data_IF_789298241220
#
_entry.id   IF_789298241220
#
_cell.length_a   1.000
_cell.length_b   1.000
_cell.length_c   1.000
_cell.angle_alpha   90.00
_cell.angle_beta   90.00
_cell.angle_gamma   90.00
#
_symmetry.space_group_name_H-M   'P 1'
#
loop_
_entity.id
_entity.type
_entity.pdbx_description
1 polymer ?
#
# COMPACT_ATOMS: atom_id res chain seq x y z
N UNK A 1 3.49 -22.07 -9.96
CA UNK A 1 3.46 -21.71 -8.21
C UNK A 1 5.10 -21.80 -8.20
N UNK A 2 5.39 -20.51 -8.16
CA UNK A 2 6.73 -20.21 -7.54
C UNK A 2 6.32 -20.44 -6.01
N UNK A 3 7.25 -21.14 -5.20
CA UNK A 3 7.27 -20.73 -3.93
C UNK A 3 8.22 -19.23 -3.86
N UNK A 4 7.14 -18.01 -3.25
CA UNK A 4 7.70 -17.05 -3.66
C UNK A 4 8.44 -16.45 -2.45
N UNK A 5 9.92 -16.61 -3.30
CA UNK A 5 10.63 -15.84 -2.40
C UNK A 5 10.57 -14.00 -2.34
N UNK A 6 11.46 -13.20 -1.30
CA UNK A 6 11.80 -12.03 -1.53
C UNK A 6 13.25 -11.83 -1.01
N UNK A 7 13.48 -10.86 -1.57
CA UNK A 7 14.82 -10.03 -1.32
C UNK A 7 14.76 -8.50 -0.49
N UNK A 8 15.58 -8.35 0.00
CA UNK A 8 15.77 -7.14 0.80
C UNK A 8 17.02 -6.36 -0.08
N UNK A 9 16.63 -4.53 -0.39
CA UNK A 9 17.60 -4.35 -0.96
C UNK A 9 17.31 -2.58 -0.48
N UNK A 10 18.62 -2.12 -0.78
CA UNK A 10 18.12 -0.31 -0.78
C UNK A 10 17.21 -0.37 -2.21
N UNK A 11 16.64 1.11 -1.85
CA UNK A 11 15.33 1.08 -2.71
C UNK A 11 15.92 1.83 -3.47
N UNK A 12 17.10 2.38 -3.56
CA UNK A 12 17.68 3.34 -4.98
C UNK A 12 18.41 2.70 -5.79
N UNK A 13 18.47 1.14 -5.02
CA UNK A 13 19.55 0.00 -6.02
C UNK A 13 18.70 -0.57 -6.69
N UNK A 14 17.47 -0.92 -6.62
CA UNK A 14 16.20 -1.38 -7.03
C UNK A 14 16.03 -1.23 -8.88
N UNK A 15 16.11 0.48 -9.20
CA UNK A 15 16.44 0.53 -10.24
C UNK A 15 17.34 0.45 -11.22
N UNK A 16 18.88 0.08 -10.85
CA UNK A 16 20.29 -0.09 -11.25
C UNK A 16 20.57 -1.93 -11.04
N UNK A 17 20.01 -2.61 -10.45
CA UNK A 17 20.45 -3.86 -9.97
C UNK A 17 20.01 -5.25 -10.12
N UNK A 18 18.93 -5.25 -10.72
CA UNK A 18 17.89 -6.60 -10.71
C UNK A 18 16.86 -6.45 -11.70
N UNK A 19 17.39 -7.18 -12.78
CA UNK A 19 17.27 -7.56 -14.01
C UNK A 19 16.01 -8.59 -13.72
N UNK A 20 15.71 -9.63 -12.47
CA UNK A 20 14.99 -10.64 -12.15
C UNK A 20 14.00 -10.12 -11.76
N UNK A 21 13.85 -8.27 -11.19
CA UNK A 21 12.66 -7.92 -10.69
C UNK A 21 11.76 -7.35 -11.95
N UNK A 22 12.85 -6.98 -13.01
CA UNK A 22 12.00 -6.13 -14.34
C UNK A 22 11.36 -7.73 -14.90
N UNK A 23 12.31 -8.71 -14.99
CA UNK A 23 11.44 -9.70 -15.74
C UNK A 23 9.94 -10.16 -14.94
N UNK A 24 10.50 -10.23 -12.65
CA UNK A 24 9.33 -10.83 -12.48
C UNK A 24 8.24 -9.73 -12.56
N UNK A 25 8.29 -8.20 -12.56
CA UNK A 25 7.06 -7.16 -12.89
C UNK A 25 6.96 -6.95 -14.16
N UNK A 26 7.42 -7.68 -15.25
CA UNK A 26 6.86 -7.78 -16.86
C UNK A 26 6.21 -8.74 -16.60
N UNK A 27 6.30 -9.95 -16.16
CA UNK A 27 5.48 -11.27 -15.92
C UNK A 27 4.10 -10.86 -15.54
N UNK A 28 4.12 -10.00 -13.97
CA UNK A 28 3.01 -9.69 -13.48
C UNK A 28 2.14 -8.29 -14.02
N UNK A 29 2.63 -7.73 -14.65
CA UNK A 29 2.56 -6.78 -16.10
C UNK A 29 1.55 -7.46 -17.07
N UNK A 30 2.09 -8.37 -17.09
CA UNK A 30 1.38 -9.04 -18.36
C UNK A 30 0.30 -9.76 -17.89
N UNK A 31 -0.20 -10.34 -16.85
CA UNK A 31 -0.84 -11.40 -15.89
C UNK A 31 -1.93 -10.11 -15.85
N UNK A 32 -1.98 -9.10 -14.81
CA UNK A 32 -2.64 -8.07 -14.91
C UNK A 32 -3.54 -7.18 -15.87
N UNK A 33 -2.78 -6.95 -17.05
CA UNK A 33 -3.23 -6.65 -18.51
C UNK A 33 -4.32 -7.30 -18.90
N UNK A 34 -3.71 -9.00 -18.59
CA UNK A 34 -5.06 -10.25 -19.32
C UNK A 34 -6.29 -9.74 -18.51
N UNK A 35 -6.03 -9.84 -16.84
CA UNK A 35 -7.46 -9.28 -16.18
C UNK A 35 -8.03 -8.45 -17.13
N UNK A 36 -7.42 -7.17 -16.57
CA UNK A 36 -8.14 -6.05 -16.99
C UNK A 36 -8.73 -5.92 -18.45
N UNK A 37 -7.95 -6.48 -19.62
CA UNK A 37 -8.70 -7.08 -20.56
C UNK A 37 -10.05 -7.71 -20.59
N UNK A 38 -9.85 -8.94 -19.82
CA UNK A 38 -11.12 -9.71 -19.54
C UNK A 38 -12.35 -9.09 -18.53
N UNK A 39 -11.85 -8.51 -17.43
CA UNK A 39 -12.66 -7.83 -16.68
C UNK A 39 -13.98 -6.04 -17.64
N UNK A 40 -12.85 -5.59 -18.06
CA UNK A 40 -13.10 -4.13 -18.87
C UNK A 40 -13.67 -4.36 -20.26
N UNK A 41 -13.84 -5.39 -20.60
CA UNK A 41 -14.32 -5.77 -22.50
C UNK A 41 -15.28 -4.50 -22.74
N UNK A 42 -15.17 -4.07 -23.48
CA UNK A 42 -14.25 -3.93 -24.66
C UNK A 42 -12.88 -3.16 -24.20
N UNK A 43 -12.69 -2.33 -23.63
CA UNK A 43 -11.57 -1.39 -23.06
C UNK A 43 -10.36 -2.17 -23.30
N UNK A 44 -9.01 -1.42 -23.92
CA UNK A 44 -7.95 -2.25 -24.16
C UNK A 44 -7.07 -1.23 -23.08
N UNK A 45 -6.08 -1.49 -23.32
CA UNK A 45 -4.39 -0.94 -22.32
C UNK A 45 -4.54 0.43 -23.19
N UNK A 46 -4.67 1.62 -22.31
CA UNK A 46 -3.83 2.83 -22.92
C UNK A 46 -2.30 3.47 -22.17
N UNK A 47 -2.08 3.00 -21.13
CA UNK A 47 -0.70 2.89 -20.38
C UNK A 47 -0.76 4.27 -19.95
N UNK A 48 0.03 5.34 -19.53
CA UNK A 48 -0.21 6.43 -18.90
C UNK A 48 -0.91 7.19 -19.03
N UNK A 49 -1.37 7.59 -20.46
CA UNK A 49 -2.02 8.28 -20.84
C UNK A 49 -2.92 7.71 -21.81
N UNK A 50 -4.32 7.01 -21.18
CA UNK A 50 -5.27 6.22 -22.18
C UNK A 50 -6.39 7.43 -22.91
N UNK A 51 -6.89 6.84 -23.78
CA UNK A 51 -8.23 7.47 -24.15
C UNK A 51 -9.37 6.73 -24.13
N UNK A 52 -10.62 7.59 -24.04
CA UNK A 52 -11.55 6.94 -23.49
C UNK A 52 -12.31 5.58 -23.55
N UNK A 53 -11.52 5.05 -25.25
CA UNK A 53 -11.77 3.72 -25.20
C UNK A 53 -10.72 2.68 -24.94
N UNK A 54 -10.28 3.22 -23.72
CA UNK A 54 -8.77 2.57 -22.83
C UNK A 54 -9.00 2.42 -21.02
N UNK A 55 -8.10 1.48 -20.64
CA UNK A 55 -8.16 1.82 -19.22
C UNK A 55 -6.46 2.33 -19.10
N UNK A 56 -6.16 3.08 -18.32
CA UNK A 56 -5.14 3.60 -17.76
C UNK A 56 -4.15 3.07 -16.65
N UNK A 57 -2.86 3.18 -16.72
CA UNK A 57 -1.98 2.70 -15.41
C UNK A 57 -1.21 4.10 -14.55
N UNK A 58 -0.90 3.77 -13.99
CA UNK A 58 -0.43 5.21 -12.67
C UNK A 58 0.28 4.17 -11.76
N UNK A 59 0.85 4.79 -10.87
CA UNK A 59 1.61 4.34 -9.50
C UNK A 59 0.19 3.95 -8.39
N UNK A 60 1.07 3.04 -7.57
CA UNK A 60 -0.06 2.47 -6.38
C UNK A 60 -0.09 3.99 -5.74
N UNK A 61 -1.31 4.69 -5.94
CA UNK A 61 -2.09 5.82 -4.84
C UNK A 61 -2.16 5.34 -3.37
N UNK A 62 -1.76 6.08 -2.66
CA UNK A 62 -2.43 5.88 -1.06
C UNK A 62 -3.60 5.82 -1.06
N UNK A 63 -4.51 6.70 -1.95
CA UNK A 63 -5.88 6.61 -1.85
C UNK A 63 -6.14 5.44 -1.85
N UNK A 64 -6.44 4.73 -2.89
CA UNK A 64 -7.01 3.10 -2.90
C UNK A 64 -6.84 2.32 -1.84
N UNK A 65 -6.14 2.65 -0.17
CA UNK A 65 -6.61 2.07 1.10
C UNK A 65 -6.93 2.98 2.02
N UNK A 66 -7.52 2.13 2.79
CA UNK A 66 -7.75 3.13 4.24
C UNK A 66 -6.89 2.75 4.88
N UNK A 67 -6.45 4.02 6.15
CA UNK A 67 -5.62 4.16 7.21
C UNK A 67 -5.86 3.08 7.51
N UNK A 68 -4.59 2.62 8.49
CA UNK A 68 -4.38 2.18 9.61
C UNK A 68 -5.91 2.43 10.75
N UNK A 69 -6.47 1.52 11.57
CA UNK A 69 -7.46 1.77 12.03
C UNK A 69 -6.62 2.94 13.56
N UNK A 70 -5.35 2.25 13.97
CA UNK A 70 -4.85 2.52 14.97
C UNK A 70 -4.18 4.05 14.84
N UNK A 71 -4.18 5.01 13.26
CA UNK A 71 -4.06 5.87 13.40
C UNK A 71 -5.06 7.22 13.88
N UNK A 72 -5.67 6.46 13.65
CA UNK A 72 -7.20 7.84 13.46
C UNK A 72 -8.28 6.95 13.77
N UNK A 73 -9.01 6.05 15.21
CA UNK A 73 -9.93 5.89 15.90
C UNK A 73 -10.71 5.04 14.74
N UNK A 74 -10.15 4.38 13.93
CA UNK A 74 -11.11 3.51 12.61
C UNK A 74 -11.99 4.56 11.68
N UNK A 75 -10.88 5.90 11.65
CA UNK A 75 -11.15 6.46 10.87
C UNK A 75 -10.03 7.13 9.21
N UNK A 76 -10.99 6.87 8.32
CA UNK A 76 -10.30 7.18 6.24
C UNK A 76 -8.94 8.83 6.72
N UNK A 77 -8.22 8.61 5.91
CA UNK A 77 -6.92 9.09 6.13
C UNK A 77 -7.08 10.57 5.76
N UNK A 78 -7.12 11.31 6.26
CA UNK A 78 -7.53 12.76 6.32
C UNK A 78 -9.15 13.21 6.93
N UNK A 79 -9.92 12.17 7.00
CA UNK A 79 -11.25 12.92 8.28
C UNK A 79 -10.72 12.72 9.03
N UNK A 80 -11.26 14.69 9.63
CA UNK A 80 -11.61 15.15 10.50
C UNK A 80 -12.90 14.44 11.35
N UNK A 81 -12.77 13.83 12.62
CA UNK A 81 -13.97 13.56 13.68
C UNK A 81 -14.93 14.06 13.31
N UNK A 82 -16.30 13.17 13.26
CA UNK A 82 -17.13 13.92 13.37
C UNK A 82 -18.15 14.24 11.64
N UNK A 83 -19.11 13.54 11.03
CA UNK A 83 -19.71 13.80 10.32
C UNK A 83 -19.88 14.30 9.03
N UNK A 84 -18.47 14.00 8.14
CA UNK A 84 -18.80 13.85 6.67
C UNK A 84 -16.97 13.01 6.18
N UNK A 85 -17.60 12.05 5.08
CA UNK A 85 -17.09 10.93 4.38
C UNK A 85 -15.46 11.09 4.68
N UNK A 86 -14.75 10.22 5.54
CA UNK A 86 -13.75 10.16 5.32
C UNK A 86 -12.95 9.85 4.46
N UNK A 87 -11.96 10.80 4.11
CA UNK A 87 -11.18 10.89 2.79
C UNK A 87 -9.96 9.73 2.86
N UNK A 88 -9.30 9.58 1.96
CA UNK A 88 -8.59 8.08 1.64
C UNK A 88 -6.82 9.01 1.42
N UNK A 89 -6.19 8.12 1.88
CA UNK A 89 -5.01 8.80 2.01
C UNK A 89 -4.16 10.12 0.87
N UNK A 90 -3.82 10.76 1.21
CA UNK A 90 -2.90 11.49 0.37
C UNK A 90 -1.79 11.10 0.12
N UNK A 91 -1.32 10.79 1.50
CA UNK A 91 0.70 10.07 1.83
C UNK A 91 0.66 8.93 2.19
N UNK A 92 2.00 8.34 2.03
CA UNK A 92 2.18 6.80 2.73
C UNK A 92 2.80 7.21 4.41
N UNK A 93 2.74 7.58 5.01
CA UNK A 93 3.06 8.38 6.42
C UNK A 93 1.90 7.77 7.40
N UNK A 94 2.17 7.02 8.12
CA UNK A 94 0.93 6.52 8.95
C UNK A 94 1.87 6.59 10.33
N UNK A 95 0.39 6.91 11.72
CA UNK A 95 0.89 6.89 12.73
C UNK A 95 0.94 5.71 13.62
N UNK A 96 1.48 5.30 14.51
CA UNK A 96 1.27 4.38 15.19
C UNK A 96 1.33 4.91 16.88
N UNK A 97 0.31 4.79 17.38
CA UNK A 97 -0.14 4.82 19.26
C UNK A 97 0.05 4.04 20.10
N UNK A 98 0.38 2.49 18.93
CA UNK A 98 0.55 1.75 20.63
C UNK A 98 1.32 0.49 19.37
N UNK A 99 1.91 -0.13 20.48
CA UNK A 99 3.19 -1.72 20.70
C UNK A 99 2.52 -2.90 20.04
N UNK A 100 2.89 -3.54 19.46
CA UNK A 100 2.36 -4.60 18.68
C UNK A 100 1.71 -5.35 17.49
N UNK A 101 0.71 -5.97 17.24
CA UNK A 101 0.15 -6.40 15.54
C UNK A 101 -0.52 -4.89 15.56
N UNK A 102 -0.51 -4.54 14.33
CA UNK A 102 -1.33 -3.69 13.77
C UNK A 102 -1.75 -3.62 12.71
N UNK A 103 -2.35 -3.82 11.54
CA UNK A 103 -3.21 -3.45 10.74
C UNK A 103 -2.11 -1.90 10.01
N UNK A 104 -1.19 -2.30 9.32
CA UNK A 104 -0.84 -1.40 8.15
C UNK A 104 -1.48 -0.45 6.80
N UNK A 105 -1.83 -1.90 6.22
CA UNK A 105 -2.39 -1.04 4.73
C UNK A 105 -3.63 -2.02 4.82
N UNK A 106 -5.45 -1.48 4.24
CA UNK A 106 -6.13 -2.59 3.96
C UNK A 106 -7.09 -1.49 3.05
N UNK A 107 -8.14 -2.86 1.90
CA UNK A 107 -8.64 -1.69 1.31
C UNK A 107 -9.56 -0.61 1.35
N UNK A 108 -9.70 0.21 0.98
CA UNK A 108 -10.74 1.82 1.23
C UNK A 108 -12.32 1.80 1.63
N UNK A 109 -12.58 0.17 1.40
CA UNK A 109 -14.31 -0.06 0.48
C UNK A 109 -14.38 -0.54 1.67
N UNK A 110 -15.93 -0.75 2.00
CA UNK A 110 -16.79 -1.84 3.20
C UNK A 110 -16.35 -3.08 2.69
N UNK A 111 -15.72 -4.07 3.68
CA UNK A 111 -15.63 -5.10 3.97
C UNK A 111 -13.34 -4.86 3.53
N UNK A 112 -12.98 -3.61 3.97
CA UNK A 112 -11.73 -3.80 3.10
C UNK A 112 -11.56 -3.99 1.90
N UNK A 113 -12.09 -3.50 0.69
CA UNK A 113 -12.15 -4.22 -0.53
C UNK A 113 -11.44 -3.04 -1.61
N UNK A 114 -10.63 -3.23 -2.32
CA UNK A 114 -10.48 -2.38 -3.65
C UNK A 114 -11.98 -1.79 -4.22
N UNK A 115 -11.68 -0.37 -4.91
CA UNK A 115 -12.44 -0.10 -5.61
C UNK A 115 -12.62 -0.57 -7.13
N UNK A 116 -13.77 -0.81 -7.47
CA UNK A 116 -14.45 -1.61 -8.31
C UNK A 116 -13.92 -1.28 -9.25
N UNK A 117 -13.03 0.12 -9.80
CA UNK A 117 -12.69 -0.15 -10.88
C UNK A 117 -10.88 0.58 -10.78
N UNK A 118 -9.87 -0.38 -9.80
CA UNK A 118 -9.16 -0.20 -10.06
C UNK A 118 -8.24 -1.60 -9.87
N UNK A 119 -7.90 -2.12 -10.27
CA UNK A 119 -6.78 -3.38 -10.16
C UNK A 119 -5.25 -2.74 -9.69
N UNK A 120 -4.50 -3.86 -9.05
CA UNK A 120 -3.20 -3.66 -8.70
C UNK A 120 -2.23 -4.54 -8.69
N UNK A 121 -0.91 -4.76 -9.05
CA UNK A 121 -0.05 -4.95 -9.14
C UNK A 121 1.44 -4.91 -8.48
N UNK A 122 1.51 -5.25 -7.03
CA UNK A 122 2.06 -5.63 -6.06
C UNK A 122 3.16 -6.20 -6.13
N UNK A 123 4.47 -5.59 -6.11
CA UNK A 123 5.48 -5.75 -6.22
C UNK A 123 6.19 -6.29 -5.27
N UNK A 124 5.78 -5.48 -3.97
CA UNK A 124 6.82 -5.23 -2.67
C UNK A 124 6.73 -4.01 -1.82
N UNK A 125 7.23 -4.13 -1.12
CA UNK A 125 7.01 -2.52 0.20
C UNK A 125 8.21 -1.67 0.65
N UNK A 126 8.68 -0.53 0.18
CA UNK A 126 9.48 0.46 0.45
C UNK A 126 9.08 1.03 1.65
N UNK A 127 10.37 0.82 2.68
CA UNK A 127 10.10 1.11 3.94
C UNK A 127 11.14 2.93 3.81
N UNK A 128 11.11 4.00 3.42
CA UNK A 128 11.92 4.85 3.42
C UNK A 128 12.41 5.93 4.80
N UNK A 129 12.14 5.40 5.88
CA UNK A 129 12.58 5.74 6.91
C UNK A 129 13.95 5.42 7.23
N UNK A 130 14.75 5.77 8.19
CA UNK A 130 15.76 5.28 8.62
C UNK A 130 15.82 4.83 10.06
N UNK A 131 14.53 5.29 10.44
CA UNK A 131 14.26 4.64 11.80
C UNK A 131 13.07 3.44 11.66
N UNK A 132 13.60 2.35 11.16
CA UNK A 132 12.35 1.55 11.44
C UNK A 132 12.19 1.21 12.84
N UNK A 133 10.40 0.45 12.78
CA UNK A 133 10.03 -0.28 13.62
C UNK A 133 8.96 -1.24 13.61
N UNK A 134 8.66 -1.64 12.15
CA UNK A 134 8.19 -2.81 12.06
C UNK A 134 9.03 -3.63 11.53
N UNK A 135 9.00 -4.81 12.60
CA UNK A 135 9.64 -6.42 12.53
C UNK A 135 9.22 -7.14 11.91
N UNK A 136 7.94 -7.61 11.78
CA UNK A 136 7.34 -8.87 11.15
C UNK A 136 6.11 -7.79 9.98
N UNK A 137 5.62 -8.55 8.85
CA UNK A 137 4.79 -8.53 7.96
C UNK A 137 3.90 -9.21 7.38
N UNK A 138 2.73 -9.51 7.71
CA UNK A 138 1.29 -10.79 6.90
C UNK A 138 0.57 -9.98 6.14
N UNK A 139 -0.03 -10.58 5.40
CA UNK A 139 -0.95 -9.96 4.20
C UNK A 139 -1.87 -11.27 4.25
N UNK A 140 -3.27 -10.94 3.96
CA UNK A 140 -4.25 -11.65 3.25
C UNK A 140 -5.13 -10.95 2.20
N UNK A 141 -5.76 -11.62 1.23
CA UNK A 141 -6.37 -11.22 0.32
C UNK A 141 -7.95 -12.08 0.62
N UNK A 142 -8.74 -11.73 0.19
CA UNK A 142 -10.42 -12.65 0.08
C UNK A 142 -10.12 -14.13 0.26
N UNK A 143 -9.31 -14.28 -0.77
CA UNK A 143 -9.21 -15.69 -1.51
C UNK A 143 -8.51 -16.49 -0.69
N UNK A 144 -6.99 -15.95 -0.19
CA UNK A 144 -5.55 -16.54 0.72
C UNK A 144 -5.14 -15.82 1.96
N UNK A 145 -4.68 -16.48 2.54
CA UNK A 145 -3.56 -15.93 3.77
C UNK A 145 -2.41 -16.46 3.62
N UNK A 146 -1.44 -15.31 3.31
CA UNK A 146 0.27 -15.57 3.23
C UNK A 146 0.57 -15.54 4.56
N UNK A 147 2.08 -16.00 4.59
CA UNK A 147 2.82 -16.17 5.87
C UNK A 147 3.37 -14.80 6.27
N UNK A 148 3.78 -15.40 7.22
CA UNK A 148 4.79 -14.14 8.20
C UNK A 148 5.88 -14.37 7.53
N UNK A 149 6.53 -12.75 7.37
CA UNK A 149 7.35 -12.30 7.09
C UNK A 149 8.24 -11.56 8.16
N UNK A 150 9.24 -12.33 8.78
CA UNK A 150 10.12 -11.70 9.62
C UNK A 150 11.02 -10.21 8.72
N UNK A 151 11.27 -9.26 9.30
CA UNK A 151 11.91 -8.21 8.34
C UNK A 151 12.45 -7.39 9.14
N UNK A 152 13.31 -8.38 10.24
CA UNK A 152 14.41 -7.07 11.39
C UNK A 152 15.58 -7.50 10.56
N UNK A 153 16.02 -7.85 9.44
CA UNK A 153 17.16 -7.70 8.89
C UNK A 153 17.33 -6.09 7.93
N UNK A 154 16.18 -5.84 7.54
CA UNK A 154 16.18 -4.44 7.35
C UNK A 154 16.35 -3.40 8.12
N UNK A 155 16.52 -3.41 9.44
CA UNK A 155 17.52 -2.68 10.28
C UNK A 155 18.99 -2.18 9.86
N UNK A 156 19.42 -3.12 8.94
CA UNK A 156 20.98 -2.88 8.04
C UNK A 156 20.88 -1.89 7.21
N UNK A 157 19.72 -1.22 6.41
CA UNK A 157 19.84 -0.71 5.43
C UNK A 157 19.01 0.83 5.70
N UNK A 158 19.58 1.91 4.75
CA UNK A 158 19.00 3.06 4.99
C UNK A 158 18.14 3.22 4.39
N UNK A 159 17.42 2.87 3.28
CA UNK A 159 15.92 2.64 2.78
C UNK A 159 15.56 1.55 2.55
N UNK A 160 15.53 0.89 3.16
CA UNK A 160 15.29 -0.85 3.07
C UNK A 160 13.57 -0.87 2.33
N UNK A 161 13.68 -1.75 1.44
CA UNK A 161 12.16 -2.24 0.43
C UNK A 161 12.50 -3.72 0.43
N UNK A 162 11.43 -4.12 0.63
CA UNK A 162 10.72 -5.53 0.49
C UNK A 162 10.83 -6.12 -1.28
N UNK A 163 11.08 -6.52 -1.62
CA UNK A 163 10.74 -6.86 -3.85
C UNK A 163 10.42 -8.34 -3.61
N UNK A 164 8.99 -8.53 -4.18
CA UNK A 164 9.13 -10.19 -3.89
C UNK A 164 9.24 -10.91 -5.56
N UNK A 165 9.54 -12.00 -5.33
CA UNK A 165 10.43 -12.57 -6.57
C UNK A 165 8.59 -13.47 -7.90
N UNK A 166 7.78 -13.05 -7.05
CA UNK A 166 6.44 -13.68 -7.89
C UNK A 166 5.91 -11.83 -7.10
N UNK A 167 5.31 -11.29 -7.86
CA UNK A 167 4.39 -10.50 -6.95
C UNK A 167 2.68 -10.76 -7.44
N UNK A 168 1.81 -9.69 -7.08
CA UNK A 168 0.87 -10.50 -6.20
C UNK A 168 -0.34 -9.60 -7.14
N UNK A 169 -1.18 -10.11 -8.32
CA UNK A 169 -2.37 -9.08 -8.70
C UNK A 169 -3.68 -9.29 -7.27
N UNK A 170 -4.25 -8.01 -7.10
CA UNK A 170 -4.91 -7.39 -6.40
C UNK A 170 -6.20 -7.26 -7.36
N UNK A 171 -7.52 -7.44 -7.46
CA UNK A 171 -8.30 -7.70 -7.86
C UNK A 171 -9.50 -6.36 -7.68
N UNK A 172 -10.12 -5.69 -8.70
CA UNK A 172 -11.42 -5.22 -8.02
C UNK A 172 -12.24 -5.50 -7.26
N UNK A 173 -12.56 -4.61 -5.98
CA UNK A 173 -13.56 -5.75 -4.91
C UNK A 173 -13.26 -6.75 -4.20
N UNK A 174 -11.57 -6.78 -4.37
CA UNK A 174 -10.84 -8.15 -3.37
C UNK A 174 -10.70 -7.41 -1.95
N UNK A 175 -11.08 -8.04 -1.30
CA UNK A 175 -10.44 -7.79 -0.14
C UNK A 175 -9.08 -7.73 0.53
N UNK A 176 -8.22 -6.78 0.83
CA UNK A 176 -6.79 -6.78 1.03
C UNK A 176 -6.42 -6.18 2.20
N UNK A 177 -5.71 -7.08 3.20
CA UNK A 177 -5.18 -6.49 4.90
C UNK A 177 -3.66 -6.71 4.96
N UNK A 178 -2.89 -5.80 4.67
CA UNK A 178 -1.26 -5.83 5.51
C UNK A 178 -1.50 -5.77 6.88
N UNK A 179 -0.85 -6.74 7.31
CA UNK A 179 -0.44 -6.42 9.03
C UNK A 179 1.20 -6.44 9.24
N UNK A 180 1.39 -5.61 10.52
CA UNK A 180 2.84 -5.93 11.13
C UNK A 180 2.87 -5.94 12.14
N UNK A 181 4.24 -6.20 12.88
CA UNK A 181 4.04 -5.72 14.41
C UNK A 181 5.06 -4.80 14.67
N UNK A 182 4.46 -3.87 15.43
CA UNK A 182 5.32 -2.80 15.82
C UNK A 182 6.37 -2.87 16.94
N UNK A 183 7.11 -2.51 17.15
CA UNK A 183 8.06 -2.98 18.65
C UNK A 183 8.02 -1.46 19.32
N UNK A 184 8.33 -0.63 18.49
CA UNK A 184 8.57 0.67 19.22
C UNK A 184 9.87 1.10 19.39
N UNK A 185 10.18 1.90 20.34
CA UNK A 185 9.41 2.75 21.40
C UNK A 185 8.89 3.83 21.03
N UNK A 186 7.31 3.69 21.55
CA UNK A 186 6.80 5.21 21.10
C UNK A 186 7.41 6.54 21.76
N UNK A 187 7.86 7.28 21.34
CA UNK A 187 8.29 8.89 21.81
C UNK A 187 7.16 9.59 22.71
N UNK A 188 8.12 9.79 24.00
CA UNK A 188 7.05 9.88 25.44
C UNK A 188 7.29 11.68 25.82
N UNK A 189 8.63 12.34 24.72
CA UNK A 189 9.21 13.36 25.15
C UNK A 189 8.16 14.91 25.15
N UNK A 190 8.37 15.80 25.81
CA UNK A 190 6.96 16.96 25.71
C UNK A 190 7.31 17.27 24.32
N UNK A 191 8.09 17.23 23.25
CA UNK A 191 8.36 17.65 21.97
C UNK A 191 7.90 16.56 20.88
N UNK A 192 7.73 15.57 21.57
CA UNK A 192 7.52 14.22 20.51
C UNK A 192 5.99 14.33 20.06
N UNK A 193 5.75 14.04 18.45
CA UNK A 193 5.08 14.22 17.50
C UNK A 193 3.58 13.46 18.32
N UNK A 194 2.72 14.22 18.35
CA UNK A 194 0.92 13.69 18.84
C UNK A 194 0.42 13.56 17.62
N UNK A 195 -0.74 12.80 17.45
CA UNK A 195 -1.50 12.65 17.11
C UNK A 195 -3.25 13.20 17.77
N UNK A 196 -4.27 13.56 17.07
CA UNK A 196 -5.31 13.96 18.29
C UNK A 196 -6.24 12.57 17.75
N UNK A 197 -6.41 11.60 19.08
CA UNK A 197 -7.36 10.55 19.07
C UNK A 197 -8.35 10.67 19.66
N UNK A 198 -9.58 11.03 19.01
CA UNK A 198 -10.93 11.38 19.89
C UNK A 198 -10.63 12.51 21.14
N UNK A 199 -10.30 13.52 20.34
CA UNK A 199 -10.09 14.98 21.00
C UNK A 199 -8.46 15.06 22.16
N UNK A 200 -8.05 13.69 22.07
CA UNK A 200 -6.93 13.64 23.21
C UNK A 200 -5.30 13.57 22.03
N UNK A 201 -4.46 14.58 22.39
CA UNK A 201 -3.22 14.73 21.56
C UNK A 201 -2.37 13.61 22.69
N UNK A 202 -2.60 12.31 21.26
CA UNK A 202 -1.74 11.03 21.64
C UNK A 202 -0.25 10.92 21.00
N UNK A 203 0.83 10.56 22.10
CA UNK A 203 1.77 10.31 21.33
C UNK A 203 2.23 9.58 20.21
N UNK A 204 2.36 9.64 19.54
CA UNK A 204 2.81 8.58 18.37
C UNK A 204 4.47 8.48 17.75
N UNK A 205 4.98 7.54 16.79
CA UNK A 205 5.91 6.96 15.85
C UNK A 205 5.38 7.25 14.70
N UNK A 206 5.91 8.07 13.63
CA UNK A 206 5.69 7.92 12.40
C UNK A 206 6.59 6.66 11.54
N UNK A 207 5.81 6.06 10.11
CA UNK A 207 6.38 4.70 9.68
C UNK A 207 5.88 5.21 8.36
N UNK A 208 6.71 5.26 6.96
CA UNK A 208 6.49 5.40 5.77
C UNK A 208 6.37 3.88 5.58
N UNK A 209 5.68 3.44 4.58
CA UNK A 209 5.53 2.10 4.29
C UNK A 209 4.53 2.10 3.05
N UNK A 210 5.17 1.79 1.81
CA UNK A 210 5.35 2.46 0.03
C UNK A 210 5.02 1.24 -0.05
N UNK A 211 3.35 0.97 -1.26
CA UNK A 211 3.85 -0.20 -2.01
C UNK A 211 4.05 0.05 -3.29
N UNK A 212 4.63 -0.88 -3.77
CA UNK A 212 5.22 -1.15 -5.03
C UNK A 212 4.68 -1.44 -6.43
N UNK A 213 4.81 -1.27 -7.02
CA UNK A 213 4.72 -1.90 -8.52
C UNK A 213 3.36 -1.00 -9.29
N UNK A 214 2.49 -1.09 -9.88
CA UNK A 214 1.30 -0.71 -10.63
C UNK A 214 0.25 -0.26 -9.99
N UNK A 215 -1.12 0.51 -10.07
CA UNK A 215 -2.70 0.51 -10.37
C UNK A 215 -3.00 0.53 -11.41
N UNK A 216 -4.03 0.18 -11.90
CA UNK A 216 -4.37 0.17 -13.46
C UNK A 216 -5.88 0.62 -12.81
N UNK A 217 -6.74 1.64 -13.93
CA UNK A 217 -7.94 2.24 -13.75
C UNK A 217 -8.68 2.36 -14.83
N UNK A 218 -10.23 1.69 -14.58
CA UNK A 218 -11.22 1.89 -15.48
C UNK A 218 -11.39 3.08 -15.82
N UNK A 219 -11.41 3.94 -15.26
CA UNK A 219 -12.42 5.37 -15.49
C UNK A 219 -10.88 6.38 -15.52
N UNK A 220 -10.87 7.38 -16.15
CA UNK A 220 -9.91 8.32 -16.23
C UNK A 220 -10.01 9.42 -15.25
N UNK A 221 -11.14 9.61 -14.43
CA UNK A 221 -11.92 11.04 -14.26
C UNK A 221 -11.32 10.48 -12.80
N UNK A 222 -11.49 9.49 -12.57
CA UNK A 222 -11.03 8.91 -10.84
C UNK A 222 -9.65 9.23 -10.94
N UNK A 223 -8.49 9.40 -11.52
CA UNK A 223 -7.14 9.51 -11.38
C UNK A 223 -7.15 10.82 -11.75
N UNK A 224 -8.00 11.67 -12.46
CA UNK A 224 -7.20 13.02 -13.06
C UNK A 224 -7.47 13.94 -11.93
N UNK A 225 -8.29 13.53 -10.54
CA UNK A 225 -8.61 14.60 -9.64
C UNK A 225 -7.71 15.23 -9.03
N UNK A 226 -7.70 16.18 -8.84
CA UNK A 226 -6.57 17.29 -7.74
C UNK A 226 -5.94 16.07 -7.29
N UNK A 227 -4.68 16.35 -7.01
CA UNK A 227 -3.99 15.81 -5.83
C UNK A 227 -3.85 15.52 -4.47
N UNK A 228 -4.59 14.54 -3.81
CA UNK A 228 -5.03 14.58 -2.28
C UNK A 228 -6.46 14.42 -2.79
N UNK A 229 -7.25 14.36 -3.90
CA UNK A 229 -9.15 14.40 -3.69
C UNK A 229 -9.32 12.96 -3.70
N UNK A 230 -10.52 12.50 -3.08
CA UNK A 230 -10.57 11.09 -2.64
C UNK A 230 -11.14 10.31 -3.88
N UNK A 231 -10.91 9.06 -3.84
CA UNK A 231 -11.27 8.29 -5.13
C UNK A 231 -12.10 7.19 -5.11
#
# INVERSE_FOLDING_TARGET
MGQGGYIFCEWDSISKAYPDYQLAFADLEEEIISLCNSNWAPKTFGGLVPDSGQYGRTTILPALFDPNPNTYNGAQFGGTASGTYQTPPTYWRQAFTQTGHQTLIQGARAGETLPEDFQIAWMGLAFPNKNQHITEIRWQTSDRKFGRLNIEEMNIYNKPAIIFEEGFPIKEEQAFELYGYFEGPIPAGPFDPTVDVDGTATKCAYQRIVMLGAAYYRIIDKVLGTPGAAI
#
